data_IF_172411504238
#
_entry.id   IF_172411504238
#
_cell.length_a   1.000
_cell.length_b   1.000
_cell.length_c   1.000
_cell.angle_alpha   90.00
_cell.angle_beta   90.00
_cell.angle_gamma   90.00
#
_symmetry.space_group_name_H-M   'P 1'
#
loop_
_entity.id
_entity.type
_entity.pdbx_description
1 polymer ?
#
# COMPACT_ATOMS: atom_id res chain seq x y z
N UNK A 1 10.59 -9.40 5.99
CA UNK A 1 8.92 -9.08 6.27
C UNK A 1 7.42 -9.34 6.91
N UNK A 2 6.61 -9.11 8.09
CA UNK A 2 5.52 -9.74 8.48
C UNK A 2 4.54 -8.93 8.50
N UNK A 3 3.68 -9.76 8.11
CA UNK A 3 1.88 -9.04 8.20
C UNK A 3 1.88 -9.08 9.41
N UNK A 4 1.64 -7.94 9.48
CA UNK A 4 0.81 -7.20 10.79
C UNK A 4 -0.67 -6.84 10.85
N UNK A 5 -1.24 -6.65 9.81
CA UNK A 5 -2.69 -6.22 9.65
C UNK A 5 -2.80 -6.65 8.03
N UNK A 6 -3.91 -7.71 7.65
CA UNK A 6 -4.63 -7.66 6.01
C UNK A 6 -5.70 -6.24 6.09
N UNK A 7 -5.32 -5.72 5.41
CA UNK A 7 -6.44 -4.85 4.73
C UNK A 7 -7.37 -5.29 3.59
N UNK A 8 -6.96 -6.09 2.43
CA UNK A 8 -7.91 -6.91 1.46
C UNK A 8 -6.85 -7.92 0.85
N UNK A 9 -6.99 -8.29 -0.53
CA UNK A 9 -6.26 -9.18 -1.14
C UNK A 9 -4.84 -8.74 -2.25
N UNK A 10 -4.98 -7.72 -1.60
CA UNK A 10 -3.83 -7.08 -2.53
C UNK A 10 -2.93 -5.71 -1.68
N UNK A 11 -3.49 -5.93 -0.20
CA UNK A 11 -2.64 -4.46 0.86
C UNK A 11 -2.84 -5.26 1.75
N UNK A 12 -1.72 -5.10 2.37
CA UNK A 12 -1.16 -5.30 3.95
C UNK A 12 -0.08 -4.74 4.64
N UNK A 13 -0.06 -4.56 6.05
CA UNK A 13 0.40 -3.95 6.58
C UNK A 13 1.53 -4.91 7.42
N UNK A 14 2.68 -4.11 7.39
CA UNK A 14 4.14 -5.16 7.96
C UNK A 14 4.74 -4.17 8.46
N UNK A 15 4.98 -5.04 9.91
CA UNK A 15 6.36 -4.26 10.73
C UNK A 15 8.09 -4.76 10.22
N UNK A 16 8.57 -3.86 10.14
CA UNK A 16 9.56 -3.76 9.70
C UNK A 16 11.04 -3.94 10.43
N UNK A 17 12.00 -4.47 10.49
CA UNK A 17 12.60 -5.03 11.56
C UNK A 17 13.37 -3.92 12.72
N UNK A 18 13.38 -2.30 12.07
CA UNK A 18 13.82 -1.53 12.88
C UNK A 18 12.14 -0.63 13.29
N UNK A 19 11.11 -1.46 13.27
CA UNK A 19 10.51 -1.16 14.58
C UNK A 19 8.93 0.10 13.90
N UNK A 20 9.16 0.18 12.14
CA UNK A 20 8.58 1.02 11.31
C UNK A 20 7.10 0.44 10.91
N UNK A 21 6.03 0.96 10.99
CA UNK A 21 5.32 0.21 9.70
C UNK A 21 5.44 0.14 8.68
N UNK A 22 5.05 -0.31 7.74
CA UNK A 22 4.84 0.02 6.17
C UNK A 22 3.88 -0.33 5.88
N UNK A 23 3.05 0.12 4.72
CA UNK A 23 1.72 -0.59 3.97
C UNK A 23 2.27 -0.98 2.72
N UNK A 24 1.92 -2.26 2.56
CA UNK A 24 2.58 -2.85 1.39
C UNK A 24 1.29 -2.97 0.14
N UNK A 25 1.43 -2.75 -0.75
CA UNK A 25 0.28 -2.93 -1.87
C UNK A 25 1.25 -3.78 -3.15
N UNK A 26 0.19 -4.62 -3.71
CA UNK A 26 0.69 -5.29 -4.96
C UNK A 26 -0.53 -6.77 -5.17
N UNK A 27 -0.51 -6.64 -6.62
CA UNK A 27 -1.35 -7.89 -7.22
C UNK A 27 -1.54 -9.37 -6.05
N UNK A 28 -2.57 -9.59 -5.05
CA UNK A 28 -2.31 -11.22 -4.30
C UNK A 28 -1.90 -11.05 -3.51
N UNK A 29 -1.22 -9.79 -3.14
CA UNK A 29 0.25 -10.40 -2.08
C UNK A 29 -0.57 -10.92 -0.69
N UNK A 30 -1.89 -10.57 -0.31
CA UNK A 30 -2.54 -10.98 0.58
C UNK A 30 -3.03 -12.46 0.53
N UNK A 31 -3.04 -12.94 -0.52
CA UNK A 31 -4.13 -14.26 -1.03
C UNK A 31 -3.42 -15.45 -0.37
N UNK A 32 -4.49 -15.67 0.44
CA UNK A 32 -4.00 -16.99 1.27
C UNK A 32 -3.16 -17.20 2.28
N UNK A 33 -3.08 -15.46 2.50
CA UNK A 33 -2.15 -15.07 3.61
C UNK A 33 -2.99 -14.79 5.15
N UNK A 34 -2.24 -15.09 6.00
CA UNK A 34 -2.54 -14.59 7.17
C UNK A 34 -1.48 -13.37 7.88
N UNK A 35 -2.02 -12.72 9.50
CA UNK A 35 -1.49 -11.84 10.17
C UNK A 35 -0.39 -12.98 10.63
N UNK A 36 0.68 -12.78 10.72
CA UNK A 36 2.04 -13.72 11.20
C UNK A 36 3.14 -13.88 10.23
N UNK A 37 2.02 -14.26 8.74
CA UNK A 37 3.09 -14.67 7.52
C UNK A 37 3.90 -13.91 6.74
N UNK A 38 5.04 -14.00 6.53
CA UNK A 38 5.92 -13.53 5.65
C UNK A 38 5.34 -13.41 4.23
N UNK A 39 5.34 -11.96 3.98
CA UNK A 39 5.33 -11.03 2.71
C UNK A 39 6.36 -11.77 1.96
N UNK A 40 5.64 -12.36 0.45
CA UNK A 40 6.46 -12.41 -0.77
C UNK A 40 6.58 -11.40 -1.62
N UNK A 41 7.93 -10.75 -1.07
CA UNK A 41 9.00 -9.64 -1.82
C UNK A 41 8.45 -9.68 -3.60
N UNK A 42 8.38 -10.65 -4.21
CA UNK A 42 8.03 -10.24 -5.19
C UNK A 42 6.68 -9.96 -6.19
N UNK A 43 6.16 -10.06 -5.09
CA UNK A 43 4.40 -9.27 -5.29
C UNK A 43 4.62 -7.90 -4.97
N UNK A 44 5.33 -7.46 -4.69
CA UNK A 44 5.53 -5.78 -3.78
C UNK A 44 5.54 -5.03 -5.32
N UNK A 45 4.61 -4.35 -5.55
CA UNK A 45 4.40 -2.94 -6.40
C UNK A 45 4.94 -1.50 -5.86
N UNK A 46 4.60 -1.37 -4.60
CA UNK A 46 4.76 -0.18 -3.84
C UNK A 46 4.71 -0.63 -2.37
N UNK A 47 5.71 0.12 -1.69
CA UNK A 47 5.74 0.24 -0.30
C UNK A 47 5.53 1.83 0.34
N UNK A 48 4.49 1.56 1.22
CA UNK A 48 4.74 3.35 1.67
C UNK A 48 4.84 3.43 3.12
N UNK A 49 5.81 4.32 3.33
CA UNK A 49 6.81 4.22 4.48
C UNK A 49 6.05 5.41 5.64
N UNK A 50 5.42 5.01 6.44
CA UNK A 50 4.47 5.81 7.36
C UNK A 50 5.35 6.27 8.36
N UNK A 51 5.33 8.00 8.02
CA UNK A 51 6.25 8.29 8.89
C UNK A 51 5.66 9.37 9.98
N UNK A 52 4.14 9.56 9.56
CA UNK A 52 2.90 10.23 10.37
C UNK A 52 1.84 9.74 10.79
N UNK A 53 1.65 9.54 11.90
CA UNK A 53 0.50 9.03 12.21
C UNK A 53 -1.35 9.41 11.75
N UNK A 54 -1.26 11.05 11.45
CA UNK A 54 -2.10 11.32 11.26
C UNK A 54 -2.84 10.57 9.12
N UNK A 55 -1.35 10.61 8.49
CA UNK A 55 -1.57 10.54 7.58
C UNK A 55 -1.82 8.61 7.45
N UNK A 56 -1.57 8.00 8.81
CA UNK A 56 -1.97 6.39 8.76
C UNK A 56 -3.08 5.94 8.96
N UNK A 57 -3.94 7.22 10.00
CA UNK A 57 -5.28 6.96 10.13
C UNK A 57 -6.25 6.97 9.00
N UNK A 58 -5.82 7.94 7.69
CA UNK A 58 -6.68 8.29 6.49
C UNK A 58 -6.72 7.17 5.59
N UNK A 59 -5.23 6.93 5.20
CA UNK A 59 -5.03 5.30 4.62
C UNK A 59 -5.88 4.69 4.87
N UNK A 60 -5.64 3.74 6.47
CA UNK A 60 -6.44 2.83 6.91
C UNK A 60 -7.43 3.31 6.35
N UNK A 61 -8.28 3.86 6.69
CA UNK A 61 -9.69 4.54 6.67
C UNK A 61 -10.06 4.42 4.85
N UNK A 62 -9.41 5.26 4.38
CA UNK A 62 -9.41 4.26 2.46
C UNK A 62 -9.46 2.94 2.55
N UNK A 63 -8.68 2.00 2.76
CA UNK A 63 -8.09 1.05 2.68
C UNK A 63 -9.36 0.02 3.02
N UNK A 64 -9.94 0.45 4.10
CA UNK A 64 -11.36 -0.12 5.02
C UNK A 64 -12.17 0.09 4.03
N UNK A 65 -12.71 1.05 3.34
CA UNK A 65 -13.55 1.69 2.97
C UNK A 65 -14.00 1.38 1.57
N UNK A 66 -13.24 1.39 0.98
CA UNK A 66 -12.61 1.61 -1.03
C UNK A 66 -11.82 0.41 -1.19
N UNK A 67 -12.66 -0.60 -2.16
CA UNK A 67 -12.37 -1.71 -2.86
C UNK A 67 -10.86 -1.54 -3.73
N UNK A 68 -9.97 -2.39 -3.26
CA UNK A 68 -8.49 -1.96 -4.35
C UNK A 68 -8.54 -2.18 -5.56
N UNK A 69 -9.60 -1.99 -5.99
CA UNK A 69 -9.34 -1.90 -7.62
C UNK A 69 -10.25 -0.54 -7.71
N UNK A 70 -10.08 0.44 -7.24
CA UNK A 70 -10.97 1.47 -6.94
C UNK A 70 -9.20 1.94 -6.75
N UNK A 71 -8.48 2.09 -5.83
CA UNK A 71 -7.72 2.60 -5.48
C UNK A 71 -6.20 2.39 -6.44
N UNK A 72 -6.13 1.21 -7.25
CA UNK A 72 -5.46 0.72 -8.46
C UNK A 72 -5.61 1.80 -9.63
N UNK A 73 -7.14 1.86 -9.96
CA UNK A 73 -7.62 3.18 -11.23
C UNK A 73 -6.94 4.24 -10.59
N UNK A 74 -6.86 4.95 -9.45
CA UNK A 74 -6.85 6.43 -9.02
C UNK A 74 -4.82 5.84 -9.35
N UNK A 75 -4.64 5.23 -9.25
CA UNK A 75 -2.80 5.03 -9.15
C UNK A 75 -2.79 5.20 -10.69
N UNK A 76 -3.05 4.00 -11.82
CA UNK A 76 -3.00 3.96 -13.33
C UNK A 76 -3.30 5.37 -13.49
N UNK A 77 -4.42 6.10 -12.99
CA UNK A 77 -4.64 7.98 -13.76
C UNK A 77 -3.30 8.57 -13.55
N UNK A 78 -2.98 8.33 -12.19
CA UNK A 78 -2.06 9.23 -12.06
C UNK A 78 -0.84 8.70 -12.33
N UNK A 79 -0.43 7.71 -13.04
CA UNK A 79 0.93 7.32 -13.46
C UNK A 79 0.27 7.96 -14.69
N UNK A 80 -0.24 7.88 -15.79
CA UNK A 80 -0.60 8.07 -16.91
C UNK A 80 -0.37 9.53 -17.15
N UNK A 81 -1.02 10.48 -15.91
CA UNK A 81 -0.66 11.88 -15.76
C UNK A 81 1.12 12.32 -15.33
N UNK A 82 1.51 11.53 -14.94
CA UNK A 82 3.20 11.84 -14.62
C UNK A 82 3.49 11.67 -15.83
N UNK A 83 3.02 10.50 -16.76
CA UNK A 83 3.85 10.09 -18.00
C UNK A 83 3.47 11.04 -19.15
N UNK A 84 2.06 11.63 -19.32
CA UNK A 84 2.03 12.71 -19.98
C UNK A 84 2.64 13.94 -19.95
N UNK A 85 2.98 14.62 -18.36
CA UNK A 85 3.03 16.00 -18.42
C UNK A 85 4.31 15.81 -18.00
N UNK A 86 5.36 14.77 -18.13
CA UNK A 86 6.83 14.50 -17.72
C UNK A 86 7.18 15.22 -16.49
N UNK A 87 6.54 15.14 -15.19
CA UNK A 87 6.77 16.06 -14.56
C UNK A 87 6.20 15.10 -13.01
N UNK A 88 6.81 15.30 -11.68
CA UNK A 88 6.65 14.52 -10.43
C UNK A 88 5.44 15.48 -9.62
N UNK A 89 4.11 14.68 -9.65
CA UNK A 89 3.23 14.87 -8.74
C UNK A 89 3.81 14.94 -7.33
N UNK A 90 3.41 16.23 -6.53
CA UNK A 90 3.47 15.98 -4.90
C UNK A 90 2.61 15.12 -4.60
N UNK A 91 3.50 13.94 -3.68
CA UNK A 91 2.72 12.40 -3.08
C UNK A 91 1.38 13.51 -1.77
N UNK A 92 0.96 14.98 -1.48
CA UNK A 92 0.69 15.29 -0.70
C UNK A 92 -0.91 16.13 -1.08
N UNK A 93 -0.79 15.90 -2.67
CA UNK A 93 -2.47 16.10 -3.40
C UNK A 93 -3.47 15.18 -2.94
#
# INVERSE_FOLDING_TARGET
MKIDKIFNNNAVMVTEDNGRDSVIIGCGIAFRKKVGDEVDESLIEKTFILKEKDTLEKFKMILEHIPTEQISLCYDIVEYAKNMLNCELNDYI
#
